data_IF_563450600279
#
_entry.id   IF_563450600279
#
_cell.length_a   1.000
_cell.length_b   1.000
_cell.length_c   1.000
_cell.angle_alpha   90.00
_cell.angle_beta   90.00
_cell.angle_gamma   90.00
#
_symmetry.space_group_name_H-M   'P 1'
#
loop_
_entity.id
_entity.type
_entity.pdbx_description
1 polymer ?
#
# COMPACT_ATOMS: atom_id res chain seq x y z
N UNK A 1 -52.53 16.74 -5.91
CA UNK A 1 -53.85 15.60 -5.55
C UNK A 1 -53.28 14.65 -5.56
N UNK A 2 -53.72 14.61 -4.01
CA UNK A 2 -54.06 13.00 -3.29
C UNK A 2 -53.24 11.79 -3.44
N UNK A 3 -52.95 11.56 -2.47
CA UNK A 3 -53.28 10.88 -0.59
C UNK A 3 -52.83 9.76 -0.43
N UNK A 4 -52.36 9.37 0.52
CA UNK A 4 -52.50 8.94 1.63
C UNK A 4 -52.86 7.19 1.87
N UNK A 5 -52.11 6.06 1.98
CA UNK A 5 -52.62 5.17 3.58
C UNK A 5 -51.36 4.75 4.47
N UNK A 6 -51.49 4.94 5.32
CA UNK A 6 -50.65 4.39 6.36
C UNK A 6 -51.62 3.02 6.79
N UNK A 7 -50.78 2.38 7.65
CA UNK A 7 -51.79 1.18 7.81
C UNK A 7 -50.48 0.71 8.87
N UNK A 8 -51.09 1.09 10.36
CA UNK A 8 -50.77 -0.08 11.42
C UNK A 8 -51.70 -1.10 11.02
N UNK A 9 -51.07 -2.14 12.12
CA UNK A 9 -51.65 -3.29 13.25
C UNK A 9 -50.82 -3.57 13.81
N UNK A 10 -50.70 -3.69 15.06
CA UNK A 10 -51.66 -3.60 16.11
C UNK A 10 -51.01 -5.22 17.03
N UNK A 11 -50.69 -4.96 18.10
CA UNK A 11 -49.91 -6.26 19.25
C UNK A 11 -51.56 -6.62 19.55
N UNK A 12 -51.60 -8.50 19.62
CA UNK A 12 -52.37 -8.39 21.45
C UNK A 12 -51.78 -8.68 22.31
N UNK A 13 -51.30 -8.69 23.20
CA UNK A 13 -51.59 -8.84 24.54
C UNK A 13 -53.01 -10.03 25.25
N UNK A 14 -52.54 -11.48 25.67
CA UNK A 14 -52.83 -12.01 26.14
C UNK A 14 -52.56 -12.45 27.40
N UNK A 15 -53.08 -12.37 28.46
CA UNK A 15 -52.91 -12.10 30.22
C UNK A 15 -53.26 -13.81 30.27
N UNK A 16 -52.62 -14.11 31.17
CA UNK A 16 -52.98 -14.68 32.55
C UNK A 16 -54.00 -15.55 32.50
N UNK A 17 -54.33 -16.74 33.12
CA UNK A 17 -54.86 -17.57 34.28
C UNK A 17 -53.96 -18.65 35.50
N UNK A 18 -53.97 -17.88 36.56
CA UNK A 18 -53.77 -18.94 37.90
C UNK A 18 -55.02 -19.69 37.88
N UNK A 19 -55.16 -21.08 38.18
CA UNK A 19 -56.08 -21.44 39.37
C UNK A 19 -55.09 -22.82 40.20
N UNK A 20 -54.81 -22.98 41.77
CA UNK A 20 -54.72 -23.25 43.05
C UNK A 20 -55.09 -24.39 42.97
N UNK A 21 -54.34 -25.81 43.14
CA UNK A 21 -55.00 -26.37 44.84
C UNK A 21 -54.08 -27.80 44.81
N UNK A 22 -53.63 -28.00 46.12
CA UNK A 22 -52.85 -29.37 46.70
C UNK A 22 -54.16 -29.81 47.33
N UNK A 23 -54.21 -30.72 48.03
CA UNK A 23 -53.40 -31.54 48.56
C UNK A 23 -53.17 -33.03 48.45
N UNK A 24 -52.52 -33.85 49.24
CA UNK A 24 -52.42 -35.26 49.88
C UNK A 24 -52.01 -36.62 48.87
N UNK A 25 -51.29 -36.98 49.56
CA UNK A 25 -51.37 -38.53 50.70
C UNK A 25 -50.01 -39.44 50.29
N UNK A 26 -49.43 -39.78 50.96
CA UNK A 26 -48.61 -40.89 51.52
C UNK A 26 -47.82 -41.57 50.86
N UNK A 27 -46.61 -42.00 51.52
CA UNK A 27 -45.87 -43.68 51.80
C UNK A 27 -44.87 -43.88 51.11
N UNK A 28 -44.11 -44.29 50.95
CA UNK A 28 -43.15 -45.07 51.34
C UNK A 28 -42.66 -46.05 50.29
N UNK A 29 -41.45 -46.12 49.81
CA UNK A 29 -40.55 -47.15 49.52
C UNK A 29 -38.65 -46.32 50.25
N UNK A 30 -37.78 -46.98 50.43
CA UNK A 30 -36.81 -46.85 50.30
C UNK A 30 -36.14 -47.72 49.78
N UNK A 31 -35.55 -47.26 48.71
CA UNK A 31 -34.67 -48.22 47.97
C UNK A 31 -33.23 -47.20 47.60
N UNK A 32 -32.32 -47.95 48.40
CA UNK A 32 -31.05 -48.00 48.25
C UNK A 32 -30.83 -47.38 46.85
N UNK A 33 -30.15 -46.48 46.06
CA UNK A 33 -29.35 -46.37 45.23
C UNK A 33 -28.05 -46.05 45.58
N UNK A 34 -27.04 -47.17 45.24
CA UNK A 34 -25.45 -46.93 45.43
C UNK A 34 -25.22 -45.90 44.21
N UNK A 35 -24.66 -45.15 45.15
CA UNK A 35 -23.44 -43.83 44.22
C UNK A 35 -22.74 -44.25 43.50
N UNK A 36 -22.94 -44.37 42.30
CA UNK A 36 -21.83 -44.71 41.63
C UNK A 36 -20.50 -43.28 41.06
N UNK A 37 -19.78 -43.29 42.27
CA UNK A 37 -19.35 -42.28 42.16
C UNK A 37 -18.39 -42.14 40.95
N UNK A 38 -18.44 -41.45 40.26
CA UNK A 38 -17.81 -40.75 38.85
C UNK A 38 -16.75 -40.70 39.07
N UNK A 39 -15.54 -41.51 38.82
CA UNK A 39 -14.13 -41.41 39.02
C UNK A 39 -13.60 -39.73 37.95
N UNK A 40 -13.62 -38.77 38.64
CA UNK A 40 -12.89 -37.58 37.76
C UNK A 40 -11.77 -38.15 37.49
N UNK A 41 -11.58 -38.07 36.20
CA UNK A 41 -9.62 -37.67 36.18
C UNK A 41 -9.55 -36.75 36.30
N UNK A 42 -8.14 -37.17 36.72
CA UNK A 42 -8.03 -35.25 37.22
C UNK A 42 -6.78 -34.99 35.78
N UNK A 43 -7.90 -33.72 35.64
CA UNK A 43 -7.27 -32.48 34.56
C UNK A 43 -5.96 -32.48 34.52
N UNK A 44 -4.84 -33.14 33.78
CA UNK A 44 -3.63 -33.17 34.10
C UNK A 44 -3.41 -31.09 33.61
N UNK A 45 -3.42 -30.73 34.80
CA UNK A 45 -2.83 -29.18 34.27
C UNK A 45 -1.41 -29.39 33.70
N UNK A 46 -1.40 -29.20 32.30
CA UNK A 46 -0.26 -28.92 31.50
C UNK A 46 0.88 -27.50 32.32
N UNK A 47 1.40 -27.81 33.07
CA UNK A 47 2.19 -26.83 33.49
C UNK A 47 3.09 -25.74 32.31
N UNK A 48 2.61 -24.52 32.42
CA UNK A 48 3.00 -24.07 31.29
C UNK A 48 4.69 -24.02 31.79
N UNK A 49 5.42 -24.49 30.85
CA UNK A 49 7.18 -24.40 31.09
C UNK A 49 7.23 -23.10 31.06
N UNK A 50 7.50 -21.94 32.17
CA UNK A 50 7.93 -21.16 32.51
C UNK A 50 9.33 -20.45 31.50
N UNK A 51 9.14 -20.20 30.11
CA UNK A 51 10.56 -19.97 29.17
C UNK A 51 11.56 -19.29 30.39
N UNK A 52 13.01 -19.34 30.09
CA UNK A 52 13.75 -18.96 30.71
C UNK A 52 13.97 -17.85 30.50
N UNK A 53 15.00 -16.58 31.30
CA UNK A 53 14.94 -15.34 31.20
C UNK A 53 15.58 -15.29 29.37
N UNK A 54 16.75 -15.86 29.48
CA UNK A 54 17.65 -16.14 27.93
C UNK A 54 16.12 -16.25 26.76
N UNK A 55 15.90 -17.18 26.77
CA UNK A 55 14.88 -17.46 25.78
C UNK A 55 13.58 -16.30 25.70
N UNK A 56 13.60 -15.25 26.57
CA UNK A 56 12.46 -14.61 26.78
C UNK A 56 13.02 -13.49 26.38
N UNK A 57 14.53 -13.07 26.32
CA UNK A 57 15.09 -12.03 25.48
C UNK A 57 15.34 -12.42 24.50
N UNK A 58 15.72 -13.56 23.73
CA UNK A 58 16.06 -13.98 22.14
C UNK A 58 14.64 -13.45 21.52
N UNK A 59 13.23 -14.42 22.23
CA UNK A 59 12.11 -14.28 21.69
C UNK A 59 11.79 -12.27 21.38
N UNK A 60 12.05 -11.36 22.18
CA UNK A 60 12.09 -10.39 21.97
C UNK A 60 12.72 -9.55 21.13
N UNK A 61 14.11 -10.13 21.17
CA UNK A 61 15.07 -9.57 20.03
C UNK A 61 14.66 -10.14 18.43
N UNK A 62 14.36 -10.79 18.43
CA UNK A 62 13.64 -11.45 17.46
C UNK A 62 12.17 -11.09 17.03
N UNK A 63 11.50 -10.48 18.08
CA UNK A 63 10.17 -10.05 17.42
C UNK A 63 10.62 -8.49 17.23
N UNK A 64 10.80 -7.71 17.53
CA UNK A 64 12.20 -6.32 17.88
C UNK A 64 12.29 -6.57 16.00
N UNK A 65 13.37 -7.17 16.06
CA UNK A 65 13.80 -7.64 14.63
C UNK A 65 13.06 -7.69 13.02
N UNK A 66 11.70 -8.65 13.82
CA UNK A 66 10.96 -8.43 12.98
C UNK A 66 9.88 -7.39 12.32
N UNK A 67 9.78 -6.46 13.61
CA UNK A 67 9.28 -5.34 13.33
C UNK A 67 9.74 -4.37 12.55
N UNK A 68 11.39 -4.17 13.11
CA UNK A 68 12.16 -3.07 12.09
C UNK A 68 12.15 -3.97 10.44
N UNK A 69 12.24 -4.78 10.37
CA UNK A 69 12.42 -5.66 8.77
C UNK A 69 10.76 -4.69 7.74
N UNK A 70 9.77 -5.30 8.97
CA UNK A 70 8.48 -5.08 8.61
C UNK A 70 8.55 -3.17 8.41
N UNK A 71 8.35 -2.42 8.98
CA UNK A 71 9.02 -1.25 9.23
C UNK A 71 9.80 -0.87 7.69
N UNK A 72 10.92 -1.26 7.82
CA UNK A 72 11.69 -0.57 6.62
C UNK A 72 11.32 -1.11 5.38
N UNK A 73 10.59 -2.54 5.09
CA UNK A 73 9.78 -2.72 4.02
C UNK A 73 8.75 -1.83 3.23
N UNK A 74 7.82 -1.52 4.34
CA UNK A 74 7.01 -0.57 3.97
C UNK A 74 7.51 1.14 3.94
N UNK A 75 8.64 1.41 3.79
CA UNK A 75 9.31 2.52 4.13
C UNK A 75 10.16 2.98 2.58
N UNK A 76 10.97 1.61 2.51
CA UNK A 76 11.64 1.92 1.65
C UNK A 76 11.50 0.36 0.17
N UNK A 77 11.56 1.50 -0.58
CA UNK A 77 11.40 0.61 -2.05
C UNK A 77 12.84 -0.19 -2.59
N UNK A 78 13.48 -1.41 -2.88
CA UNK A 78 14.40 -2.22 -2.74
C UNK A 78 14.02 -2.41 -4.42
N UNK A 79 14.87 -1.58 -5.37
CA UNK A 79 14.65 -2.11 -6.98
C UNK A 79 15.87 -2.44 -8.07
N UNK A 80 16.04 -3.43 -8.26
CA UNK A 80 17.56 -3.38 -9.06
C UNK A 80 17.12 -2.99 -10.72
N UNK A 81 17.72 -1.72 -11.27
CA UNK A 81 17.66 -1.04 -12.29
C UNK A 81 17.70 -2.02 -13.50
N UNK A 82 17.17 -2.22 -15.01
CA UNK A 82 16.71 -2.87 -15.77
C UNK A 82 17.00 -1.89 -16.72
N UNK A 83 17.70 -1.94 -17.83
CA UNK A 83 17.73 -0.70 -18.98
C UNK A 83 18.77 0.15 -18.70
N UNK A 84 18.98 1.12 -19.65
CA UNK A 84 19.74 2.38 -20.10
C UNK A 84 18.70 4.12 -19.65
N UNK A 85 17.71 3.60 -19.73
CA UNK A 85 16.58 4.78 -19.54
C UNK A 85 17.10 6.00 -18.98
N UNK A 86 17.52 5.84 -17.72
CA UNK A 86 18.31 7.03 -16.56
C UNK A 86 19.57 7.58 -17.00
N UNK A 87 20.43 6.47 -18.10
CA UNK A 87 21.91 6.90 -18.37
C UNK A 87 21.73 8.31 -18.43
N UNK A 88 22.63 9.18 -18.21
CA UNK A 88 24.45 8.78 -16.84
C UNK A 88 23.78 8.52 -15.80
N UNK A 89 22.72 8.75 -15.40
CA UNK A 89 22.67 8.56 -14.00
C UNK A 89 22.23 7.34 -13.51
N UNK A 90 21.42 6.63 -13.74
CA UNK A 90 21.50 5.04 -13.57
C UNK A 90 22.02 4.22 -14.62
N UNK A 91 22.13 3.68 -14.45
CA UNK A 91 22.97 2.04 -15.50
C UNK A 91 22.45 1.03 -14.98
N UNK A 92 22.12 -0.01 -16.01
CA UNK A 92 21.48 -1.24 -15.79
C UNK A 92 22.43 -2.26 -14.80
N UNK A 93 21.74 -3.02 -13.88
CA UNK A 93 22.01 -3.69 -13.00
C UNK A 93 22.34 -2.83 -11.59
N UNK A 94 22.41 -1.54 -11.23
CA UNK A 94 22.58 -0.64 -10.61
C UNK A 94 21.13 -0.82 -9.48
N UNK A 95 21.72 -0.77 -8.25
CA UNK A 95 20.52 -0.89 -6.93
C UNK A 95 19.90 0.40 -6.84
N UNK A 96 18.67 0.36 -6.94
CA UNK A 96 17.77 1.79 -5.95
C UNK A 96 17.00 1.46 -5.09
N UNK A 97 17.53 2.52 -3.98
CA UNK A 97 16.53 2.30 -2.71
C UNK A 97 15.75 3.77 -3.07
N UNK A 98 14.46 3.46 -2.84
CA UNK A 98 13.36 4.71 -2.80
C UNK A 98 13.06 4.70 -1.53
N UNK A 99 12.28 6.06 -1.60
CA UNK A 99 11.52 5.95 -0.05
C UNK A 99 10.17 6.53 -0.41
N UNK A 100 8.70 5.73 0.24
CA UNK A 100 7.89 5.58 -0.09
C UNK A 100 7.25 6.99 0.50
N UNK A 101 7.24 7.66 1.56
CA UNK A 101 6.67 8.61 2.88
C UNK A 101 7.15 10.17 2.26
N UNK A 102 7.63 10.35 0.88
CA UNK A 102 7.95 11.71 0.63
C UNK A 102 6.90 12.40 -0.50
N UNK A 103 6.96 13.39 -0.44
CA UNK A 103 6.09 14.57 -1.28
C UNK A 103 7.15 14.32 -2.94
N UNK A 104 6.41 14.91 -3.94
CA UNK A 104 7.10 14.50 -5.23
C UNK A 104 7.64 15.99 -5.72
N UNK A 105 8.73 16.34 -6.02
CA UNK A 105 9.12 17.72 -7.07
C UNK A 105 9.35 17.49 -7.87
N UNK A 106 9.36 18.61 -8.90
CA UNK A 106 10.27 18.92 -10.02
C UNK A 106 12.05 18.51 -9.94
N UNK A 107 12.44 17.73 -10.67
CA UNK A 107 13.65 17.05 -10.28
C UNK A 107 14.22 15.75 -9.94
N UNK A 108 13.08 15.64 -8.84
CA UNK A 108 13.16 14.22 -8.06
C UNK A 108 13.42 13.15 -9.27
N UNK A 109 13.97 11.98 -8.90
CA UNK A 109 13.90 11.03 -9.96
C UNK A 109 13.22 9.89 -8.92
N UNK A 110 11.85 9.24 -9.77
CA UNK A 110 10.98 8.03 -8.89
C UNK A 110 10.82 7.13 -9.38
N UNK A 111 10.78 5.73 -8.33
CA UNK A 111 10.23 4.59 -9.11
C UNK A 111 9.15 4.36 -9.37
N UNK A 112 8.22 4.12 -10.29
CA UNK A 112 6.94 4.08 -10.75
C UNK A 112 6.54 3.04 -11.23
N UNK A 113 5.40 2.59 -11.72
CA UNK A 113 4.56 1.63 -12.34
C UNK A 113 4.19 2.23 -13.53
N UNK A 114 4.43 1.43 -14.43
CA UNK A 114 4.42 1.73 -16.11
C UNK A 114 2.59 1.37 -16.35
N UNK A 115 2.06 1.76 -17.35
CA UNK A 115 0.20 0.39 -17.37
C UNK A 115 0.85 -0.93 -18.05
N UNK A 116 2.63 -1.54 -18.15
CA UNK A 116 2.12 -3.26 -18.38
C UNK A 116 2.65 -3.37 -16.64
N UNK A 117 2.42 -2.95 -15.95
CA UNK A 117 3.25 -3.13 -14.26
C UNK A 117 4.54 -3.22 -13.99
N UNK A 118 5.05 -3.06 -15.05
CA UNK A 118 6.57 -2.87 -14.77
C UNK A 118 6.97 -1.73 -13.92
N UNK A 119 7.99 -2.12 -12.95
CA UNK A 119 8.58 -0.72 -12.24
C UNK A 119 9.65 -0.07 -12.97
N UNK A 120 9.76 0.83 -13.22
CA UNK A 120 10.31 1.92 -14.03
C UNK A 120 11.05 3.31 -12.84
N UNK A 121 12.13 3.78 -13.78
CA UNK A 121 12.55 4.96 -13.21
C UNK A 121 12.21 5.75 -14.16
N UNK A 122 12.02 7.22 -13.38
CA UNK A 122 12.22 7.98 -14.22
C UNK A 122 12.03 9.89 -13.39
N UNK A 123 12.72 10.87 -14.46
CA UNK A 123 12.76 11.67 -13.46
C UNK A 123 11.12 13.15 -13.68
N UNK A 124 10.95 13.01 -12.38
CA UNK A 124 9.70 14.30 -13.02
C UNK A 124 10.14 15.44 -13.13
N UNK A 125 9.47 15.99 -14.30
CA UNK A 125 9.77 17.65 -14.95
C UNK A 125 8.52 18.62 -14.35
N UNK A 126 7.89 18.15 -14.51
CA UNK A 126 6.25 18.61 -13.88
C UNK A 126 5.55 17.92 -13.17
N UNK A 127 4.90 18.88 -11.95
CA UNK A 127 3.53 18.41 -11.16
C UNK A 127 2.93 19.04 -11.21
N UNK A 128 1.52 18.49 -10.68
CA UNK A 128 0.25 19.18 -11.06
C UNK A 128 -0.20 20.37 -10.78
N UNK A 129 -0.84 20.89 -11.74
CA UNK A 129 -0.91 22.23 -11.92
C UNK A 129 -0.07 22.93 -13.08
N UNK A 130 1.06 22.29 -13.55
CA UNK A 130 1.66 23.00 -14.64
C UNK A 130 1.42 22.37 -16.02
N UNK A 131 2.24 23.09 -16.71
CA UNK A 131 2.04 22.45 -18.31
C UNK A 131 3.40 22.36 -18.72
N UNK A 132 3.34 21.18 -20.36
CA UNK A 132 5.08 20.96 -20.29
C UNK A 132 4.47 21.27 -22.14
N UNK A 133 5.28 21.62 -22.73
CA UNK A 133 5.38 22.09 -23.99
C UNK A 133 6.68 21.63 -24.49
N UNK A 134 6.86 21.07 -26.08
CA UNK A 134 8.24 20.62 -26.52
C UNK A 134 8.12 21.73 -28.04
N UNK A 135 8.87 22.68 -27.90
CA UNK A 135 9.37 23.86 -29.03
C UNK A 135 9.60 22.50 -30.20
N UNK A 136 9.71 22.98 -31.70
CA UNK A 136 10.13 22.29 -32.51
C UNK A 136 11.81 22.50 -32.82
N UNK A 137 12.30 23.31 -32.61
CA UNK A 137 13.91 23.40 -32.48
C UNK A 137 14.40 22.76 -31.20
N UNK A 138 13.41 22.63 -30.01
CA UNK A 138 14.40 21.36 -29.17
C UNK A 138 14.48 21.86 -27.66
N UNK A 139 14.43 20.83 -26.84
CA UNK A 139 14.28 21.43 -25.49
C UNK A 139 12.81 20.99 -24.87
N UNK A 140 12.33 21.60 -23.98
CA UNK A 140 11.13 21.69 -23.49
C UNK A 140 11.09 22.60 -22.36
N UNK A 141 9.76 23.26 -22.22
CA UNK A 141 9.18 24.59 -21.25
C UNK A 141 8.25 23.65 -20.31
N UNK A 142 8.17 24.29 -19.08
CA UNK A 142 7.42 24.08 -18.28
C UNK A 142 6.35 25.62 -17.47
N UNK A 143 5.43 25.50 -17.87
CA UNK A 143 4.60 26.92 -17.84
C UNK A 143 5.25 28.26 -19.03
N UNK A 144 5.83 27.55 -19.84
CA UNK A 144 6.74 28.84 -20.80
C UNK A 144 8.02 29.02 -20.24
N UNK A 145 8.18 28.69 -19.19
CA UNK A 145 9.54 29.02 -18.83
C UNK A 145 10.80 27.11 -19.09
N UNK A 146 11.73 27.61 -19.67
CA UNK A 146 13.02 26.63 -19.86
C UNK A 146 13.64 25.99 -18.77
N UNK A 147 13.42 24.98 -17.99
CA UNK A 147 14.18 24.61 -17.26
C UNK A 147 16.07 24.20 -17.23
N UNK A 148 16.29 24.75 -16.02
CA UNK A 148 17.69 24.50 -15.49
C UNK A 148 18.27 22.61 -15.16
N UNK A 149 18.26 22.45 -16.36
CA UNK A 149 18.92 21.16 -16.20
C UNK A 149 20.58 20.48 -16.22
N UNK A 150 21.25 19.10 -15.77
CA UNK A 150 22.11 19.62 -16.28
C UNK A 150 22.35 18.13 -17.11
N UNK A 151 21.07 17.50 -18.14
CA UNK A 151 21.17 17.08 -18.77
C UNK A 151 21.64 17.43 -20.74
N UNK A 152 22.69 16.62 -20.72
CA UNK A 152 23.23 16.80 -22.33
C UNK A 152 22.40 16.67 -22.86
N UNK A 153 21.42 15.67 -22.92
CA UNK A 153 21.20 14.85 -23.86
C UNK A 153 19.90 16.03 -25.09
N UNK A 154 20.33 16.60 -26.70
CA UNK A 154 18.89 16.99 -26.64
C UNK A 154 17.34 16.50 -26.24
N UNK A 155 16.46 17.25 -26.25
CA UNK A 155 14.85 16.56 -25.95
C UNK A 155 14.12 16.92 -26.95
N UNK A 156 13.33 16.42 -27.43
CA UNK A 156 11.97 16.38 -28.29
C UNK A 156 10.82 15.77 -27.97
N UNK A 157 9.77 16.41 -28.09
CA UNK A 157 8.44 15.81 -27.36
C UNK A 157 8.36 14.53 -28.60
N UNK A 158 7.57 13.60 -28.51
CA UNK A 158 7.04 12.31 -28.76
C UNK A 158 6.38 12.58 -30.19
N UNK A 159 6.66 11.99 -31.59
CA UNK A 159 6.03 12.01 -32.31
C UNK A 159 4.18 11.56 -32.18
N UNK A 160 3.74 12.59 -33.14
CA UNK A 160 2.48 12.12 -33.16
C UNK A 160 1.65 12.68 -31.66
N UNK A 161 2.30 13.01 -30.75
CA UNK A 161 1.72 13.54 -29.84
C UNK A 161 1.58 15.36 -29.75
N UNK A 162 0.32 15.74 -29.29
CA UNK A 162 -0.05 17.07 -29.27
C UNK A 162 0.52 17.54 -27.77
N UNK A 163 0.85 18.84 -28.02
CA UNK A 163 1.20 19.63 -27.06
C UNK A 163 1.06 20.85 -27.03
N UNK A 164 0.59 21.90 -25.97
CA UNK A 164 1.23 21.86 -24.47
C UNK A 164 0.63 20.41 -23.85
N UNK A 165 0.78 19.84 -22.82
CA UNK A 165 0.82 18.70 -21.74
C UNK A 165 -0.24 19.45 -20.64
N UNK A 166 -1.30 20.03 -20.07
CA UNK A 166 -1.41 20.20 -18.74
C UNK A 166 -1.02 18.70 -17.87
N UNK A 167 -0.61 18.87 -16.49
CA UNK A 167 -0.60 18.25 -15.43
C UNK A 167 -1.48 17.94 -14.88
N UNK A 168 -2.35 17.54 -14.23
CA UNK A 168 -3.38 16.66 -13.30
C UNK A 168 -2.92 17.00 -12.07
N UNK A 169 -4.13 17.64 -11.23
CA UNK A 169 -3.38 18.02 -9.61
C UNK A 169 -2.67 16.69 -8.66
N UNK A 170 -3.55 15.54 -9.17
CA UNK A 170 -2.38 14.31 -8.68
C UNK A 170 -1.95 13.27 -9.68
N UNK A 171 -1.18 13.71 -10.67
CA UNK A 171 -0.44 13.77 -11.59
C UNK A 171 1.19 14.36 -11.69
N UNK A 172 1.98 13.91 -12.13
CA UNK A 172 3.50 14.25 -12.71
C UNK A 172 3.89 14.17 -13.95
N UNK A 173 4.53 14.35 -14.61
CA UNK A 173 4.88 14.27 -15.79
C UNK A 173 6.09 13.94 -15.51
N UNK A 174 6.98 12.81 -16.25
CA UNK A 174 8.08 12.02 -16.01
C UNK A 174 8.39 11.89 -17.44
N UNK A 175 10.51 11.90 -17.37
CA UNK A 175 11.01 11.54 -18.40
C UNK A 175 12.27 11.05 -18.00
N UNK A 176 12.81 9.82 -18.72
CA UNK A 176 13.89 9.60 -18.88
C UNK A 176 15.11 10.79 -19.13
N UNK A 177 16.40 10.27 -18.77
CA UNK A 177 17.59 10.94 -18.34
C UNK A 177 18.08 10.85 -19.84
N UNK A 178 18.06 9.52 -20.38
CA UNK A 178 18.73 9.29 -21.40
C UNK A 178 17.20 9.88 -22.64
N UNK A 179 17.33 11.07 -22.70
CA UNK A 179 16.28 11.70 -23.63
C UNK A 179 15.81 11.09 -25.09
N UNK A 180 16.57 10.63 -25.98
CA UNK A 180 16.41 9.50 -26.83
C UNK A 180 15.32 8.67 -26.81
N UNK A 181 15.36 7.89 -25.74
CA UNK A 181 14.40 6.96 -25.57
C UNK A 181 13.27 7.75 -24.82
N UNK A 182 11.73 7.66 -25.26
CA UNK A 182 10.65 8.45 -25.59
C UNK A 182 9.65 7.55 -24.90
N UNK A 183 10.15 6.54 -24.65
CA UNK A 183 9.06 5.63 -23.15
C UNK A 183 8.90 6.18 -22.19
N UNK A 184 8.17 7.15 -22.31
CA UNK A 184 7.93 8.31 -20.61
C UNK A 184 6.50 8.98 -21.21
N UNK A 185 6.53 9.68 -19.98
CA UNK A 185 5.30 10.40 -19.90
C UNK A 185 4.92 11.43 -21.49
N UNK A 186 6.31 11.47 -22.29
CA UNK A 186 5.83 12.15 -23.80
C UNK A 186 5.51 11.54 -24.53
N UNK A 187 5.06 9.89 -24.01
CA UNK A 187 4.51 9.18 -25.32
C UNK A 187 3.21 8.66 -24.43
N UNK A 188 3.02 7.97 -23.26
CA UNK A 188 1.94 7.43 -22.27
C UNK A 188 0.89 8.64 -21.77
N UNK A 189 1.43 10.03 -21.69
CA UNK A 189 1.16 11.13 -20.97
C UNK A 189 1.55 11.14 -19.29
N UNK A 190 0.66 11.96 -18.41
CA UNK A 190 1.25 12.02 -17.32
C UNK A 190 1.16 10.30 -16.24
N UNK A 191 1.94 10.77 -15.42
CA UNK A 191 1.81 9.43 -14.50
C UNK A 191 1.17 9.62 -12.92
N UNK A 192 0.17 9.03 -12.53
CA UNK A 192 -0.72 9.46 -11.15
C UNK A 192 0.38 9.36 -10.07
N UNK A 193 0.34 10.18 -8.86
CA UNK A 193 0.88 9.92 -7.86
C UNK A 193 1.15 8.45 -7.03
N UNK A 194 -0.05 7.89 -7.18
CA UNK A 194 -0.41 6.60 -6.44
C UNK A 194 -0.05 5.88 -7.44
N UNK A 195 0.65 6.04 -8.57
CA UNK A 195 1.38 4.70 -9.13
C UNK A 195 2.86 4.93 -8.99
N UNK A 196 3.44 5.85 -7.96
CA UNK A 196 4.45 6.00 -7.80
C UNK A 196 5.12 5.16 -6.76
N UNK A 197 6.09 4.30 -6.51
CA UNK A 197 6.45 3.65 -5.08
C UNK A 197 6.86 4.19 -4.51
N UNK A 198 8.18 5.14 -4.90
CA UNK A 198 9.11 6.13 -4.12
C UNK A 198 10.07 7.23 -4.75
N UNK A 199 10.46 7.94 -3.94
CA UNK A 199 11.63 8.88 -4.47
C UNK A 199 13.03 8.29 -4.50
N UNK A 200 13.92 8.10 -5.28
CA UNK A 200 15.06 7.29 -5.14
C UNK A 200 15.89 8.67 -4.46
N UNK A 201 16.15 7.30 -3.24
CA UNK A 201 16.90 7.89 -2.14
C UNK A 201 19.01 7.83 -2.20
N UNK A 202 18.84 6.56 -2.35
CA UNK A 202 19.89 6.10 -2.70
C UNK A 202 20.37 5.34 -4.25
N UNK A 203 21.66 5.03 -4.69
CA UNK A 203 22.38 4.57 -5.76
C UNK A 203 23.44 3.68 -5.05
N UNK A 204 22.85 2.21 -5.23
CA UNK A 204 24.17 1.26 -5.45
C UNK A 204 25.06 0.69 -6.18
N UNK A 205 25.74 1.90 -7.34
CA UNK A 205 26.31 1.44 -8.32
C UNK A 205 27.00 -0.13 -8.63
N UNK A 206 26.48 -0.94 -9.41
CA UNK A 206 27.36 -1.96 -9.96
C UNK A 206 28.88 -1.83 -10.23
N UNK A 207 29.81 -1.83 -9.59
CA UNK A 207 31.64 -1.90 -10.15
C UNK A 207 31.16 -3.10 -11.31
N UNK A 208 31.61 -3.01 -12.45
CA UNK A 208 31.86 -4.05 -13.00
C UNK A 208 33.31 -3.87 -13.27
N UNK A 209 33.73 -4.92 -12.79
CA UNK A 209 35.35 -6.11 -12.38
C UNK A 209 35.32 -5.88 -13.89
#
# INVERSE_FOLDING_TARGET
VSEIRQKETEIPDIQETRRKKSPAGKKRKKRAKQSRKKVVKPVTDKKKKKLGPLAKLLIKITVLTIIVVIVLTWILGLHRMTGNNMFPFVKDGDLCIAYKLDDYTTGDVVLYRNDEGKMKLGRIVAVGGQSVDFPKDGGYTVDGYQPSEEITYQTFGADGVKYPIDVGEDEVFIMNDFRSDTDDSRQFGCVKKSDIDGKLLFLIRRRGF
#
